data_IF_849803846400
#
_entry.id   IF_849803846400
#
_cell.length_a   1.000
_cell.length_b   1.000
_cell.length_c   1.000
_cell.angle_alpha   90.00
_cell.angle_beta   90.00
_cell.angle_gamma   90.00
#
_symmetry.space_group_name_H-M   'P 1'
#
loop_
_entity.id
_entity.type
_entity.pdbx_description
1 polymer ?
#
# COMPACT_ATOMS: atom_id res chain seq x y z
N UNK A 1 26.08 4.30 -2.12
CA UNK A 1 25.60 5.53 -1.39
C UNK A 1 24.54 5.02 -0.50
N UNK A 2 25.11 5.61 0.77
CA UNK A 2 24.01 5.15 2.06
C UNK A 2 22.85 6.39 1.98
N UNK A 3 21.72 6.18 1.61
CA UNK A 3 20.72 6.85 1.92
C UNK A 3 20.29 7.54 3.75
N UNK A 4 19.97 8.74 3.13
CA UNK A 4 19.60 9.84 4.47
C UNK A 4 18.94 8.75 5.24
N UNK A 5 19.40 8.87 6.82
CA UNK A 5 19.37 7.85 7.96
C UNK A 5 17.62 8.08 8.35
N UNK A 6 17.19 7.00 8.47
CA UNK A 6 16.02 6.73 8.85
C UNK A 6 15.22 7.29 9.85
N UNK A 7 14.51 7.93 10.12
CA UNK A 7 13.82 7.90 11.88
C UNK A 7 13.03 7.37 11.97
N UNK A 8 13.14 6.54 12.76
CA UNK A 8 12.32 5.35 14.16
C UNK A 8 11.08 6.38 15.12
N UNK A 9 10.06 5.89 14.73
CA UNK A 9 9.09 7.16 15.54
C UNK A 9 8.29 5.70 16.16
N UNK A 10 8.15 5.41 17.67
CA UNK A 10 7.29 4.75 18.60
C UNK A 10 5.89 5.81 18.85
N UNK A 11 4.94 4.77 18.77
CA UNK A 11 3.70 5.57 19.30
C UNK A 11 3.28 4.95 20.75
N UNK A 12 2.80 5.22 21.70
CA UNK A 12 2.23 4.58 22.67
C UNK A 12 0.69 3.48 22.43
N UNK A 13 -0.09 4.00 21.41
CA UNK A 13 -1.18 3.13 20.96
C UNK A 13 -0.88 2.78 19.28
N UNK A 14 -1.74 1.85 19.09
CA UNK A 14 -1.75 1.38 17.66
C UNK A 14 -2.48 2.34 16.88
N UNK A 15 -3.60 3.08 17.50
CA UNK A 15 -4.30 4.04 16.59
C UNK A 15 -3.79 5.12 16.40
N UNK A 16 -2.58 5.79 17.58
CA UNK A 16 -2.32 6.76 17.46
C UNK A 16 -1.27 6.74 15.72
N UNK A 17 -0.46 5.64 15.86
CA UNK A 17 0.31 5.18 14.66
C UNK A 17 -0.40 5.50 13.26
N UNK A 18 -1.62 4.89 13.34
CA UNK A 18 -2.32 4.58 12.04
C UNK A 18 -3.12 6.21 11.55
N UNK A 19 -3.34 6.80 12.95
CA UNK A 19 -3.86 8.34 12.23
C UNK A 19 -2.51 8.92 11.98
N UNK A 20 -1.23 8.71 12.18
CA UNK A 20 -0.02 9.79 11.71
C UNK A 20 0.07 9.07 10.32
N UNK A 21 -0.06 7.21 10.26
CA UNK A 21 0.08 6.70 8.52
C UNK A 21 -0.99 7.19 7.81
N UNK A 22 -2.05 7.62 8.29
CA UNK A 22 -3.54 8.12 7.35
C UNK A 22 -3.27 9.55 7.38
N UNK A 23 -2.32 10.37 7.66
CA UNK A 23 -2.88 12.15 7.69
C UNK A 23 -1.65 12.48 7.17
N UNK A 24 -0.43 11.74 7.09
CA UNK A 24 0.43 12.56 6.80
C UNK A 24 0.23 12.93 5.05
N UNK A 25 -0.40 12.32 4.01
CA UNK A 25 -0.39 12.74 3.37
C UNK A 25 -1.18 13.75 2.60
N UNK A 26 -2.17 13.79 3.64
CA UNK A 26 -2.80 15.16 3.74
C UNK A 26 -1.99 16.51 4.14
N UNK A 27 -1.01 16.28 5.34
CA UNK A 27 -0.28 16.93 5.26
C UNK A 27 1.12 17.79 4.88
N UNK A 28 1.44 16.61 3.90
CA UNK A 28 2.49 16.69 3.02
C UNK A 28 2.01 17.76 1.65
N UNK A 29 0.84 17.86 0.96
CA UNK A 29 -0.14 18.53 0.21
C UNK A 29 0.10 20.01 0.93
N UNK A 30 -0.38 20.27 2.03
CA UNK A 30 -0.16 21.34 2.34
C UNK A 30 1.32 22.25 2.60
N UNK A 31 2.59 21.28 3.03
CA UNK A 31 3.83 21.62 3.23
C UNK A 31 4.83 20.85 1.92
N UNK A 32 5.29 22.02 1.01
CA UNK A 32 6.01 21.41 -0.25
C UNK A 32 7.12 20.87 -0.13
N UNK A 33 7.46 21.70 1.08
CA UNK A 33 8.66 20.86 1.94
C UNK A 33 9.25 19.54 1.83
N UNK A 34 7.97 19.03 2.71
CA UNK A 34 7.79 17.56 2.73
C UNK A 34 7.01 16.80 1.44
N UNK A 35 7.28 17.27 0.40
CA UNK A 35 7.30 16.44 -1.02
C UNK A 35 7.80 15.15 -0.97
N UNK A 36 9.30 15.60 -0.71
CA UNK A 36 10.08 13.87 -1.10
C UNK A 36 9.82 13.11 0.01
N UNK A 37 9.67 13.56 1.60
CA UNK A 37 9.22 12.87 2.59
C UNK A 37 8.00 11.37 2.49
N UNK A 38 9.13 10.00 2.90
CA UNK A 38 7.63 9.28 2.92
C UNK A 38 7.76 8.19 4.23
N UNK A 39 6.78 7.97 4.60
CA UNK A 39 6.47 7.56 5.97
C UNK A 39 5.63 6.19 5.89
N UNK A 40 6.32 5.03 6.26
CA UNK A 40 5.91 3.84 6.06
C UNK A 40 5.52 3.47 7.53
N UNK A 41 4.80 1.75 7.99
CA UNK A 41 5.14 1.15 9.33
C UNK A 41 6.32 0.46 9.17
N UNK A 42 6.97 0.18 10.15
CA UNK A 42 8.06 -0.70 10.43
C UNK A 42 7.85 -2.29 11.24
N UNK A 43 7.94 -3.15 9.82
CA UNK A 43 7.24 -3.76 9.34
C UNK A 43 8.55 -4.61 9.69
N UNK A 44 8.49 -5.91 10.20
CA UNK A 44 9.20 -7.29 10.10
C UNK A 44 10.09 -7.45 8.99
N UNK A 45 10.95 -8.25 8.91
CA UNK A 45 11.24 -8.94 7.72
C UNK A 45 10.26 -9.46 7.82
N UNK A 46 9.76 -10.64 7.91
CA UNK A 46 8.76 -11.69 7.90
C UNK A 46 7.32 -10.65 7.79
N UNK A 47 7.11 -9.92 8.25
CA UNK A 47 5.48 -9.12 8.21
C UNK A 47 5.35 -8.93 6.75
N UNK A 48 6.88 -8.19 6.03
CA UNK A 48 7.13 -7.28 4.82
C UNK A 48 7.35 -8.60 3.67
N UNK A 49 7.64 -9.86 3.87
CA UNK A 49 7.81 -11.02 3.12
C UNK A 49 6.34 -11.56 2.79
N UNK A 50 5.27 -11.40 3.92
CA UNK A 50 3.60 -11.50 3.68
C UNK A 50 2.82 -10.39 3.36
N UNK A 51 3.36 -9.72 3.33
CA UNK A 51 2.98 -8.41 2.79
C UNK A 51 3.35 -8.34 1.39
N UNK A 52 4.36 -8.95 0.97
CA UNK A 52 5.04 -9.16 -0.88
C UNK A 52 3.67 -10.15 -1.27
N UNK A 53 4.32 -11.39 -0.43
CA UNK A 53 2.94 -12.35 -0.80
C UNK A 53 1.82 -11.96 -1.29
N UNK A 54 0.85 -11.74 -0.64
CA UNK A 54 -0.26 -11.05 -0.40
C UNK A 54 -0.57 -10.43 -1.26
N UNK A 55 0.10 -9.03 -1.43
CA UNK A 55 0.36 -8.61 -2.95
C UNK A 55 0.18 -8.89 -3.97
N UNK A 56 1.36 -9.87 -4.27
CA UNK A 56 1.81 -10.67 -5.32
C UNK A 56 0.06 -11.63 -5.71
N UNK A 57 -0.59 -12.29 -4.64
CA UNK A 57 -1.96 -12.94 -4.93
C UNK A 57 -2.83 -12.10 -5.24
N UNK A 58 -2.89 -10.87 -4.61
CA UNK A 58 -3.83 -10.31 -5.26
C UNK A 58 -4.03 -9.40 -6.60
N UNK A 59 -3.04 -9.09 -6.55
CA UNK A 59 -2.47 -8.98 -8.27
C UNK A 59 -2.81 -9.79 -9.18
N UNK A 60 -2.61 -11.43 -8.85
CA UNK A 60 -2.73 -12.63 -10.11
C UNK A 60 -4.30 -12.47 -9.89
N UNK A 61 -4.97 -12.74 -9.34
CA UNK A 61 -6.33 -12.73 -9.06
C UNK A 61 -6.89 -11.52 -10.11
N UNK A 62 -6.78 -10.49 -9.75
CA UNK A 62 -6.98 -8.97 -10.22
C UNK A 62 -6.59 -8.95 -11.81
N UNK A 63 -5.32 -10.08 -12.45
CA UNK A 63 -5.13 -9.87 -13.70
C UNK A 63 -5.65 -10.98 -14.20
N UNK A 64 -6.17 -11.88 -13.71
CA UNK A 64 -7.26 -13.05 -14.35
C UNK A 64 -8.28 -12.71 -14.59
N UNK A 65 -9.03 -11.74 -13.71
CA UNK A 65 -10.35 -11.19 -13.72
C UNK A 65 -10.63 -9.62 -14.72
N UNK A 66 -9.25 -9.18 -14.56
CA UNK A 66 -9.40 -7.56 -15.14
C UNK A 66 -10.16 -6.68 -14.76
N UNK A 67 -10.09 -7.14 -13.48
CA UNK A 67 -11.10 -6.23 -12.69
C UNK A 67 -10.50 -6.30 -11.07
N UNK A 68 -10.17 -5.03 -11.04
CA UNK A 68 -9.94 -4.98 -9.18
C UNK A 68 -11.27 -5.46 -8.40
N UNK A 69 -10.57 -6.50 -8.04
CA UNK A 69 -11.48 -7.65 -7.24
C UNK A 69 -11.22 -7.69 -6.10
N UNK A 70 -9.64 -7.68 -5.00
CA UNK A 70 -8.82 -8.25 -4.46
C UNK A 70 -7.92 -6.92 -3.71
N UNK A 71 -7.66 -6.95 -2.64
CA UNK A 71 -6.84 -5.77 -2.14
C UNK A 71 -6.15 -6.10 -0.62
N UNK A 72 -4.80 -6.21 -0.79
CA UNK A 72 -4.44 -6.28 0.85
C UNK A 72 -4.88 -5.51 1.92
N UNK A 73 -5.85 -6.34 2.64
CA UNK A 73 -5.43 -5.42 4.18
C UNK A 73 -5.18 -6.18 5.08
N UNK A 74 -4.17 -5.58 6.69
CA UNK A 74 -3.40 -6.11 7.58
C UNK A 74 -2.74 -7.78 7.13
N UNK A 75 -2.07 -7.03 5.81
CA UNK A 75 -1.24 -8.04 5.36
C UNK A 75 -1.65 -9.60 4.93
N UNK A 76 -2.76 -9.26 4.38
CA UNK A 76 -3.94 -10.69 3.88
C UNK A 76 -4.84 -9.87 2.37
N UNK A 77 -4.93 -11.05 1.84
CA UNK A 77 -5.76 -10.89 0.83
C UNK A 77 -6.86 -10.44 1.06
N UNK A 78 -8.06 -9.68 0.44
CA UNK A 78 -9.33 -9.46 1.00
C UNK A 78 -9.92 -8.98 0.33
N UNK A 79 -11.21 -9.55 -0.67
CA UNK A 79 -12.44 -9.43 -0.90
C UNK A 79 -12.58 -7.80 -1.01
N UNK A 80 -12.57 -7.06 -2.27
CA UNK A 80 -13.12 -5.82 -2.13
C UNK A 80 -15.07 -5.83 -1.93
N UNK A 81 -15.67 -5.09 -0.86
CA UNK A 81 -16.87 -4.94 -1.16
C UNK A 81 -17.38 -3.98 -1.71
N UNK A 82 -17.63 -3.93 -2.91
CA UNK A 82 -18.54 -2.99 -3.61
C UNK A 82 -20.09 -2.97 -3.39
N UNK A 83 -20.49 -1.77 -3.56
CA UNK A 83 -21.81 -1.66 -3.31
C UNK A 83 -22.26 -2.33 -4.58
N UNK A 84 -23.81 -2.89 -4.26
CA UNK A 84 -24.41 -3.85 -5.02
C UNK A 84 -24.96 -3.54 -6.34
N UNK A 85 -24.92 -1.94 -6.54
CA UNK A 85 -24.50 -1.57 -8.37
C UNK A 85 -23.45 -1.72 -8.81
N UNK A 86 -22.74 -1.44 -7.65
CA UNK A 86 -21.64 -0.37 -8.13
C UNK A 86 -20.77 -1.82 -8.90
N UNK A 87 -19.92 -1.99 -10.31
CA UNK A 87 -19.11 -2.16 -11.13
C UNK A 87 -17.79 -2.31 -10.23
N UNK A 88 -16.93 -3.42 -10.51
CA UNK A 88 -15.91 -3.67 -10.15
C UNK A 88 -14.71 -2.46 -10.72
N UNK A 89 -13.84 -1.59 -10.35
CA UNK A 89 -12.90 -1.17 -11.37
C UNK A 89 -12.32 -1.63 -12.22
N UNK A 90 -12.12 -0.83 -13.51
CA UNK A 90 -10.97 -1.91 -14.07
C UNK A 90 -9.79 -1.89 -13.88
N UNK A 91 -9.32 -3.28 -14.29
CA UNK A 91 -7.85 -3.38 -13.90
C UNK A 91 -6.97 -3.83 -14.82
N UNK A 92 -6.43 -2.47 -15.52
CA UNK A 92 -5.35 -2.48 -16.23
C UNK A 92 -4.26 -3.41 -16.09
N UNK A 93 -3.57 -4.17 -16.36
CA UNK A 93 -2.49 -4.92 -16.72
C UNK A 93 -1.74 -4.20 -17.66
N UNK A 94 -0.60 -3.41 -17.40
CA UNK A 94 0.52 -3.51 -17.79
C UNK A 94 0.99 -4.20 -18.05
N UNK A 95 1.32 -4.47 -19.43
CA UNK A 95 2.07 -5.60 -20.15
C UNK A 95 3.47 -4.83 -19.61
N UNK A 96 4.24 -5.95 -18.84
CA UNK A 96 5.77 -5.47 -18.67
C UNK A 96 6.80 -5.51 -20.26
N UNK A 97 5.81 -4.90 -21.09
CA UNK A 97 7.13 -4.58 -22.37
C UNK A 97 8.27 -3.73 -22.06
N UNK A 98 9.33 -4.37 -21.72
CA UNK A 98 10.93 -4.35 -21.80
C UNK A 98 10.93 -3.00 -21.71
N UNK A 99 11.94 -2.25 -20.79
CA UNK A 99 13.30 -1.63 -21.02
C UNK A 99 14.24 -2.00 -20.30
N UNK A 100 15.45 -2.33 -21.63
CA UNK A 100 16.96 -3.01 -21.15
C UNK A 100 17.22 -1.87 -20.12
#
# INVERSE_FOLDING_TARGET
MEGPPLIKMKFPTKEDASRVLSTFNSVKVKMPELKHFVIRPDLTKEELAKFRSSWKEAISKNNEAKKRLFTVRNLEVVKINYKKDQEPYSWEVRDQQQTI
#
